data_IF_692626117322
#
_entry.id   IF_692626117322
#
_cell.length_a   1.000
_cell.length_b   1.000
_cell.length_c   1.000
_cell.angle_alpha   90.00
_cell.angle_beta   90.00
_cell.angle_gamma   90.00
#
_symmetry.space_group_name_H-M   'P 1'
#
loop_
_entity.id
_entity.type
_entity.pdbx_description
1 polymer ?
#
# COMPACT_ATOMS: atom_id res chain seq x y z
N UNK A 1 -35.16 8.15 14.77
CA UNK A 1 -34.51 8.56 16.32
C UNK A 1 -33.42 9.06 16.11
N UNK A 2 -32.68 10.00 16.87
CA UNK A 2 -31.71 10.65 16.89
C UNK A 2 -30.93 10.11 18.29
N UNK A 3 -29.37 9.43 17.55
CA UNK A 3 -28.69 8.81 18.80
C UNK A 3 -28.30 9.64 19.19
N UNK A 4 -28.38 9.61 20.92
CA UNK A 4 -27.58 10.66 21.29
C UNK A 4 -26.13 9.84 22.09
N UNK A 5 -25.80 8.45 21.92
CA UNK A 5 -24.42 7.84 22.37
C UNK A 5 -24.28 8.56 23.68
N UNK A 6 -24.46 8.74 25.04
CA UNK A 6 -24.68 8.82 25.83
C UNK A 6 -24.69 7.25 27.00
N UNK A 7 -25.26 6.30 26.35
CA UNK A 7 -25.26 5.20 27.06
C UNK A 7 -24.34 3.70 25.97
N UNK A 8 -23.74 2.95 26.73
CA UNK A 8 -22.91 1.59 26.03
C UNK A 8 -23.82 0.76 25.21
N UNK A 9 -24.94 0.63 25.41
CA UNK A 9 -26.12 -0.18 25.07
C UNK A 9 -26.47 0.65 23.63
N UNK A 10 -26.62 1.81 23.57
CA UNK A 10 -26.95 2.76 22.39
C UNK A 10 -25.86 2.90 21.28
N UNK A 11 -24.46 3.36 21.85
CA UNK A 11 -23.65 2.73 21.53
C UNK A 11 -22.95 1.14 20.11
N UNK A 12 -23.48 0.41 21.13
CA UNK A 12 -23.56 -0.56 20.73
C UNK A 12 -24.32 -1.27 19.64
N UNK A 13 -26.03 -0.81 19.89
CA UNK A 13 -26.76 -1.03 18.85
C UNK A 13 -26.64 0.04 17.56
N UNK A 14 -26.26 1.30 17.59
CA UNK A 14 -25.64 2.06 16.53
C UNK A 14 -24.11 1.49 15.55
N UNK A 15 -23.42 0.94 16.51
CA UNK A 15 -22.39 -0.06 15.63
C UNK A 15 -22.54 -0.86 14.65
N UNK A 16 -23.64 -1.94 15.33
CA UNK A 16 -24.07 -3.15 15.08
C UNK A 16 -25.00 -2.50 13.42
N UNK A 17 -25.94 -1.82 13.72
CA UNK A 17 -26.56 -0.87 12.75
C UNK A 17 -25.34 -0.34 11.31
N UNK A 18 -24.50 0.07 12.45
CA UNK A 18 -23.81 0.54 10.94
C UNK A 18 -23.27 -0.65 10.33
N UNK A 19 -22.91 -1.63 10.93
CA UNK A 19 -22.47 -2.71 10.01
C UNK A 19 -23.28 -3.49 9.02
N UNK A 20 -24.75 -3.58 9.69
CA UNK A 20 -25.70 -4.09 8.71
C UNK A 20 -25.88 -2.84 7.76
N UNK A 21 -25.82 -1.98 7.53
CA UNK A 21 -25.86 -0.39 6.17
C UNK A 21 -24.40 -0.86 5.58
N UNK A 22 -23.14 -1.09 6.05
CA UNK A 22 -22.01 -1.28 5.33
C UNK A 22 -22.40 -3.00 4.44
N UNK A 23 -22.97 -3.44 5.01
CA UNK A 23 -23.30 -4.86 4.34
C UNK A 23 -24.31 -4.73 3.47
N UNK A 24 -25.16 -4.27 3.50
CA UNK A 24 -26.47 -3.76 2.22
C UNK A 24 -25.74 -3.57 1.22
N UNK A 25 -25.30 -2.30 1.72
CA UNK A 25 -24.73 -1.07 0.37
C UNK A 25 -23.21 -2.11 -0.37
N UNK A 26 -22.81 -2.40 0.23
CA UNK A 26 -21.39 -3.26 -0.38
C UNK A 26 -21.93 -4.48 -0.92
N UNK A 27 -23.06 -5.18 -0.63
CA UNK A 27 -23.91 -6.36 -1.02
C UNK A 27 -24.91 -6.62 -1.99
N UNK A 28 -25.70 -5.82 -1.73
CA UNK A 28 -26.77 -5.17 -2.45
C UNK A 28 -26.65 -4.19 -3.58
N UNK A 29 -25.97 -3.41 -3.22
CA UNK A 29 -26.15 -1.72 -3.76
C UNK A 29 -24.78 -2.07 -4.62
N UNK A 30 -23.64 -2.52 -4.21
CA UNK A 30 -22.18 -2.67 -4.81
C UNK A 30 -21.50 -1.38 -4.99
N UNK A 31 -21.89 -0.67 -4.00
CA UNK A 31 -20.86 0.43 -4.05
C UNK A 31 -19.63 0.23 -3.23
N UNK A 32 -18.91 0.66 -4.18
CA UNK A 32 -17.40 0.34 -3.56
C UNK A 32 -16.50 1.04 -2.39
N UNK A 33 -16.88 2.15 -2.25
CA UNK A 33 -16.88 3.00 -1.11
C UNK A 33 -17.49 2.29 0.27
N UNK A 34 -18.85 1.80 0.15
CA UNK A 34 -19.23 1.25 0.80
C UNK A 34 -18.84 -0.30 1.57
N UNK A 35 -18.39 -0.86 0.43
CA UNK A 35 -17.67 -2.27 0.22
C UNK A 35 -16.23 -2.01 1.47
N UNK A 36 -15.39 -0.85 0.98
CA UNK A 36 -14.44 -0.21 2.01
C UNK A 36 -14.39 -0.21 3.08
N UNK A 37 -15.60 0.30 3.74
CA UNK A 37 -16.32 0.74 4.62
C UNK A 37 -16.61 -0.51 5.60
N UNK A 38 -17.33 -1.14 5.45
CA UNK A 38 -17.20 -2.69 5.53
C UNK A 38 -15.81 -3.18 5.81
N UNK A 39 -14.95 -3.57 5.17
CA UNK A 39 -14.00 -3.80 5.03
C UNK A 39 -13.08 -3.33 6.44
N UNK A 40 -13.24 -2.18 6.50
CA UNK A 40 -12.55 -1.54 8.07
C UNK A 40 -13.41 -1.59 9.06
N UNK A 41 -14.84 -1.83 9.20
CA UNK A 41 -15.41 -1.91 9.94
C UNK A 41 -15.06 -3.41 10.81
N UNK A 42 -15.17 -4.54 9.68
CA UNK A 42 -14.42 -5.53 9.98
C UNK A 42 -13.23 -5.68 10.68
N UNK A 43 -12.30 -5.19 9.96
CA UNK A 43 -10.49 -4.84 10.33
C UNK A 43 -10.93 -4.09 11.75
N UNK A 44 -11.36 -3.06 11.97
CA UNK A 44 -10.90 -2.31 12.81
C UNK A 44 -12.17 -2.19 14.29
N UNK A 45 -13.73 -2.54 14.23
CA UNK A 45 -14.68 -2.76 15.10
C UNK A 45 -14.65 -4.35 15.68
N UNK A 46 -15.11 -5.40 14.39
CA UNK A 46 -14.70 -6.70 14.64
C UNK A 46 -13.48 -7.27 14.63
N UNK A 47 -12.51 -6.74 14.71
CA UNK A 47 -11.25 -7.62 14.66
C UNK A 47 -10.94 -8.96 13.73
N UNK A 48 -12.17 -8.52 13.08
CA UNK A 48 -12.34 -10.05 11.35
C UNK A 48 -11.49 -10.02 10.52
N UNK A 49 -10.03 -10.19 11.03
CA UNK A 49 -9.00 -9.64 9.76
C UNK A 49 -9.39 -10.76 8.61
N UNK A 50 -9.94 -11.45 8.64
CA UNK A 50 -10.47 -12.94 7.60
C UNK A 50 -11.32 -12.22 6.54
N UNK A 51 -12.47 -12.19 7.41
CA UNK A 51 -13.43 -11.01 6.46
C UNK A 51 -13.36 -9.80 6.14
N UNK A 52 -12.03 -9.22 6.68
CA UNK A 52 -11.84 -7.66 6.09
C UNK A 52 -10.80 -8.21 5.34
N UNK A 53 -9.95 -8.78 5.05
CA UNK A 53 -9.10 -9.48 4.01
C UNK A 53 -10.00 -9.99 2.50
N UNK A 54 -10.73 -10.62 2.78
CA UNK A 54 -12.21 -11.12 2.16
C UNK A 54 -12.73 -10.13 1.01
N UNK A 55 -13.40 -8.89 1.50
CA UNK A 55 -14.25 -7.81 1.34
C UNK A 55 -12.95 -6.91 0.44
N UNK A 56 -11.49 -6.63 1.01
CA UNK A 56 -10.50 -5.54 0.86
C UNK A 56 -10.33 -6.48 -1.00
N UNK A 57 -10.33 -7.57 -1.03
CA UNK A 57 -9.76 -8.42 -2.03
C UNK A 57 -11.20 -8.41 -3.07
N UNK A 58 -11.99 -8.67 -2.63
CA UNK A 58 -13.08 -8.63 -3.43
C UNK A 58 -13.46 -6.93 -4.03
N UNK A 59 -13.36 -6.38 -3.32
CA UNK A 59 -13.21 -4.63 -3.91
C UNK A 59 -12.89 -4.31 -4.59
N UNK A 60 -10.95 -4.87 -4.47
CA UNK A 60 -10.09 -4.55 -5.39
C UNK A 60 -10.45 -5.23 -6.72
N UNK A 61 -10.68 -6.27 -6.49
CA UNK A 61 -10.77 -7.79 -8.42
C UNK A 61 -11.84 -6.83 -8.91
N UNK A 62 -12.91 -7.23 -8.26
CA UNK A 62 -14.31 -7.22 -9.30
C UNK A 62 -14.59 -5.45 -9.02
N UNK A 63 -14.99 -4.64 -8.36
CA UNK A 63 -15.00 -2.96 -8.60
C UNK A 63 -13.60 -1.68 -8.84
N UNK A 64 -12.76 -2.08 -8.61
CA UNK A 64 -11.65 -1.85 -9.02
C UNK A 64 -11.65 -0.61 -8.01
N UNK A 65 -11.70 -0.70 -6.84
CA UNK A 65 -11.53 0.25 -5.73
C UNK A 65 -9.90 0.24 -5.13
N UNK A 66 -9.22 1.43 -5.95
CA UNK A 66 -7.40 1.33 -5.85
C UNK A 66 -7.24 1.63 -4.00
N UNK A 67 -8.06 2.03 -3.11
CA UNK A 67 -7.66 1.50 -1.40
C UNK A 67 -8.14 0.58 -1.18
N UNK A 68 -8.86 -0.28 -1.64
CA UNK A 68 -8.98 -1.86 -1.40
C UNK A 68 -7.83 -2.42 -1.91
N UNK A 69 -7.35 -2.25 -3.06
CA UNK A 69 -5.67 -2.88 -3.59
C UNK A 69 -4.78 -2.95 -2.35
N UNK A 70 -4.36 -0.84 -2.29
CA UNK A 70 -3.52 -1.05 -1.37
C UNK A 70 -3.77 -2.04 -0.10
N UNK A 71 -5.17 -1.82 0.58
CA UNK A 71 -4.96 -2.58 2.21
C UNK A 71 -4.88 -4.11 1.56
N UNK A 72 -5.54 -4.65 0.79
CA UNK A 72 -4.96 -5.89 0.54
C UNK A 72 -3.94 -6.32 0.62
N UNK A 73 -3.13 -5.44 -0.54
CA UNK A 73 -1.85 -5.75 -0.57
C UNK A 73 -0.80 -5.49 0.93
N UNK A 74 -0.98 -4.68 1.36
CA UNK A 74 -0.47 -4.59 2.92
C UNK A 74 -1.03 -5.66 3.52
N UNK A 75 -2.11 -6.38 3.47
CA UNK A 75 -2.66 -7.37 4.69
C UNK A 75 -1.75 -8.54 4.11
N UNK A 76 -1.15 -8.72 3.12
CA UNK A 76 -0.49 -9.77 2.08
C UNK A 76 0.82 -9.89 2.84
N UNK A 77 1.36 -8.86 2.41
CA UNK A 77 2.34 -7.93 3.42
C UNK A 77 2.81 -8.22 4.92
N UNK A 78 1.90 -7.91 5.22
CA UNK A 78 1.64 -8.20 7.07
C UNK A 78 1.40 -9.51 7.45
N UNK A 79 1.07 -10.82 6.49
CA UNK A 79 0.23 -11.83 6.89
C UNK A 79 -1.11 -11.72 7.32
N UNK A 80 -1.96 -10.18 7.72
CA UNK A 80 -2.74 -10.17 8.11
C UNK A 80 -4.32 -10.92 7.61
N UNK A 81 -4.84 -11.48 8.14
CA UNK A 81 -6.20 -12.66 7.77
C UNK A 81 -5.69 -13.71 7.21
N UNK A 82 -4.36 -14.17 6.54
CA UNK A 82 -3.84 -15.37 5.99
C UNK A 82 -2.46 -16.21 6.91
N UNK A 83 -2.14 -15.21 8.28
CA UNK A 83 -1.18 -15.94 8.80
C UNK A 83 0.21 -16.02 8.64
N UNK A 84 0.23 -15.47 7.41
CA UNK A 84 1.48 -15.81 6.94
C UNK A 84 1.84 -14.53 5.35
N UNK A 85 2.71 -13.83 5.64
CA UNK A 85 3.17 -12.85 4.88
C UNK A 85 3.61 -13.35 3.22
N UNK A 86 3.31 -12.77 2.58
CA UNK A 86 3.05 -13.38 0.90
C UNK A 86 3.71 -11.58 -0.03
N UNK A 87 5.20 -11.59 0.03
CA UNK A 87 5.85 -10.21 -1.01
C UNK A 87 5.07 -9.82 -2.01
N UNK A 88 4.89 -11.31 -2.44
CA UNK A 88 4.33 -11.47 -4.17
C UNK A 88 2.72 -11.20 -4.29
N UNK A 89 2.44 -11.59 -3.44
CA UNK A 89 0.96 -11.12 -3.87
C UNK A 89 0.68 -9.42 -3.09
N UNK A 90 1.56 -8.93 -2.29
CA UNK A 90 1.72 -7.71 -1.92
C UNK A 90 1.75 -6.89 -2.97
N UNK A 91 2.62 -7.05 -4.06
CA UNK A 91 3.34 -6.54 -4.70
C UNK A 91 2.43 -6.45 -6.07
N UNK A 92 1.96 -7.46 -6.22
CA UNK A 92 1.05 -7.62 -7.58
C UNK A 92 -0.09 -6.41 -6.49
N UNK A 93 -0.94 -6.53 -5.70
CA UNK A 93 -2.04 -6.03 -5.59
C UNK A 93 -1.82 -4.76 -5.17
N UNK A 94 -0.60 -4.04 -4.76
CA UNK A 94 0.15 -2.57 -5.09
C UNK A 94 0.46 -2.04 -6.38
N UNK A 95 0.57 -3.28 -7.27
CA UNK A 95 0.48 -2.73 -8.92
C UNK A 95 -0.69 -2.19 -8.95
N UNK A 96 -2.13 -3.25 -9.04
CA UNK A 96 -3.21 -3.06 -9.03
C UNK A 96 -3.90 -1.73 -8.63
N UNK A 97 -3.42 -1.19 -7.13
CA UNK A 97 -3.88 0.05 -6.77
C UNK A 97 -3.56 1.12 -7.40
N UNK A 98 -2.26 0.92 -7.47
CA UNK A 98 -0.86 2.23 -8.46
C UNK A 98 -1.17 2.23 -9.59
N UNK A 99 -1.93 1.30 -10.47
CA UNK A 99 -2.49 1.52 -11.71
C UNK A 99 -4.42 2.11 -11.42
N UNK A 100 -4.67 2.02 -10.61
CA UNK A 100 -5.77 2.66 -10.37
C UNK A 100 -5.74 4.68 -9.30
N UNK A 101 -4.45 4.50 -10.11
CA UNK A 101 -3.92 5.84 -9.30
C UNK A 101 -4.03 6.28 -7.97
N UNK A 102 -3.59 5.24 -7.56
CA UNK A 102 -3.49 4.95 -5.69
C UNK A 102 -2.16 5.09 -5.23
N UNK A 103 -2.12 6.02 -4.68
CA UNK A 103 -0.48 6.61 -4.30
C UNK A 103 0.01 6.19 -3.64
N UNK A 104 -0.09 5.62 -2.84
CA UNK A 104 0.31 4.67 -1.51
C UNK A 104 0.77 3.50 -2.16
N UNK A 105 -0.36 3.25 -2.74
CA UNK A 105 0.04 1.59 -3.57
C UNK A 105 1.24 1.65 -4.54
N UNK A 106 1.58 2.59 -5.19
CA UNK A 106 2.72 3.27 -5.90
C UNK A 106 4.07 2.80 -5.38
N UNK A 107 3.48 3.88 -3.97
CA UNK A 107 5.02 3.80 -2.92
C UNK A 107 4.83 2.40 -2.14
N UNK A 108 4.30 1.75 -1.85
CA UNK A 108 4.57 0.18 -1.43
C UNK A 108 4.91 -0.32 -2.12
N UNK A 109 4.62 -0.46 -3.35
CA UNK A 109 5.45 -1.11 -4.72
C UNK A 109 6.47 -0.61 -4.92
N UNK A 110 7.05 0.58 -5.19
CA UNK A 110 8.54 0.69 -5.31
C UNK A 110 9.31 1.02 -4.14
N UNK A 111 8.55 0.55 -2.59
CA UNK A 111 9.51 0.20 -1.38
C UNK A 111 9.97 -1.56 -1.49
N UNK A 112 8.85 -2.04 -2.35
CA UNK A 112 9.32 -3.36 -1.80
C UNK A 112 10.43 -3.81 -3.65
N UNK A 113 10.91 -2.91 -4.52
CA UNK A 113 11.60 -2.99 -5.54
C UNK A 113 13.29 -2.13 -5.55
N UNK A 114 12.76 -1.21 -4.01
CA UNK A 114 14.21 -0.39 -3.66
C UNK A 114 15.36 -1.38 -2.36
N UNK A 115 14.29 -1.77 -1.32
CA UNK A 115 14.82 -2.63 -0.34
C UNK A 115 15.60 -3.72 -0.40
N UNK A 116 16.75 -3.44 0.42
CA UNK A 116 17.71 -4.94 0.26
C UNK A 116 16.87 -5.70 0.88
N UNK A 117 16.89 -7.39 0.61
CA UNK A 117 16.10 -8.07 1.50
C UNK A 117 16.60 -9.61 0.49
N UNK A 118 16.70 -11.17 1.29
CA UNK A 118 16.82 -12.22 0.67
C UNK A 118 15.84 -12.83 0.46
N UNK A 119 14.54 -11.87 -0.09
CA UNK A 119 13.37 -12.90 -0.53
C UNK A 119 13.44 -13.08 -2.01
N UNK A 120 13.01 -14.39 -2.31
CA UNK A 120 13.30 -14.84 -4.06
C UNK A 120 12.33 -13.77 -4.54
N UNK A 121 11.26 -13.26 -4.40
CA UNK A 121 10.17 -12.26 -5.30
C UNK A 121 9.54 -11.13 -4.11
N UNK A 122 9.21 -9.82 -5.05
CA UNK A 122 9.84 -9.39 -6.24
C UNK A 122 11.47 -9.86 -5.55
N UNK A 123 12.16 -9.27 -7.21
CA UNK A 123 13.77 -9.15 -6.84
C UNK A 123 13.65 -7.70 -7.04
N UNK A 124 14.80 -7.13 -6.49
CA UNK A 124 15.18 -5.93 -6.37
C UNK A 124 15.33 -5.31 -8.09
N UNK A 125 14.46 -3.73 -7.80
CA UNK A 125 14.66 -3.18 -9.12
C UNK A 125 14.62 -1.83 -8.79
N UNK A 126 15.80 -0.97 -8.57
CA UNK A 126 15.91 0.26 -8.33
C UNK A 126 15.33 1.60 -9.19
N UNK A 127 15.92 0.83 -10.06
CA UNK A 127 15.17 1.98 -11.42
C UNK A 127 13.60 1.91 -11.61
N UNK A 128 13.00 0.52 -11.86
CA UNK A 128 11.40 0.67 -11.31
C UNK A 128 10.82 1.04 -10.46
N UNK A 129 11.48 0.47 -9.32
CA UNK A 129 11.42 1.47 -7.62
C UNK A 129 11.03 2.83 -8.04
N UNK A 130 12.16 3.48 -8.46
CA UNK A 130 12.36 4.72 -8.51
C UNK A 130 10.93 5.30 -9.33
N UNK A 131 10.65 4.63 -10.53
CA UNK A 131 9.88 4.98 -11.47
C UNK A 131 8.32 5.26 -10.67
N UNK A 132 8.01 3.94 -9.90
CA UNK A 132 6.86 3.74 -9.01
C UNK A 132 6.80 5.05 -7.74
N UNK A 133 7.56 5.45 -7.21
CA UNK A 133 8.03 6.73 -6.11
C UNK A 133 7.98 8.08 -7.11
N UNK A 134 8.04 8.24 -8.76
CA UNK A 134 7.99 9.04 -8.71
C UNK A 134 6.70 9.66 -9.33
N UNK A 135 5.66 8.17 -9.61
CA UNK A 135 4.21 8.28 -10.13
C UNK A 135 3.45 8.77 -8.60
N UNK A 136 4.04 8.35 -7.51
CA UNK A 136 3.29 8.09 -6.17
C UNK A 136 3.49 9.85 -5.79
N UNK A 137 4.87 10.19 -6.06
CA UNK A 137 5.05 11.92 -5.84
C UNK A 137 4.42 12.39 -6.63
N UNK A 138 3.78 12.13 -7.80
CA UNK A 138 3.25 13.16 -8.72
C UNK A 138 1.72 13.17 -8.08
N UNK A 139 1.73 11.67 -7.60
CA UNK A 139 -0.18 11.89 -6.92
C UNK A 139 0.27 12.53 -5.45
N UNK A 140 1.18 12.95 -5.08
CA UNK A 140 0.90 14.00 -4.07
C UNK A 140 0.92 13.03 -3.16
N UNK A 141 1.66 12.15 -3.03
CA UNK A 141 2.28 11.17 -1.85
C UNK A 141 3.55 11.92 -1.32
N UNK A 142 3.26 12.57 -0.13
CA UNK A 142 4.78 13.12 0.46
C UNK A 142 5.63 12.18 0.99
N UNK A 143 5.00 10.84 1.33
CA UNK A 143 6.37 9.61 1.70
C UNK A 143 7.31 9.43 0.33
N UNK A 144 6.39 9.09 -0.80
CA UNK A 144 7.45 8.88 -1.86
C UNK A 144 7.73 10.33 -2.46
N UNK A 145 7.42 11.12 -2.36
CA UNK A 145 8.68 12.73 -2.65
C UNK A 145 9.68 12.76 -1.16
N UNK A 146 9.38 12.47 -0.31
CA UNK A 146 10.92 11.94 0.53
C UNK A 146 11.76 11.22 0.53
N UNK A 147 11.36 9.63 -0.01
CA UNK A 147 11.95 8.73 -0.50
C UNK A 147 12.75 9.32 -1.62
N UNK A 148 12.42 9.73 -3.04
CA UNK A 148 13.10 10.19 -3.80
C UNK A 148 14.30 11.17 -3.74
N UNK A 149 13.72 12.36 -2.52
CA UNK A 149 14.62 13.42 -2.54
C UNK A 149 16.27 12.76 -2.01
N UNK A 150 15.83 11.77 -0.76
CA UNK A 150 16.66 11.00 0.01
C UNK A 150 17.80 10.68 -1.04
N UNK A 151 16.80 9.74 -2.17
CA UNK A 151 17.69 8.75 -3.33
C UNK A 151 18.49 9.72 -4.27
N UNK A 152 18.03 11.02 -4.57
CA UNK A 152 18.70 11.90 -5.58
C UNK A 152 20.08 12.81 -4.24
N UNK A 153 19.74 13.13 -3.15
CA UNK A 153 20.73 13.88 -2.42
C UNK A 153 22.35 12.92 -2.79
N UNK A 154 21.92 11.32 -2.06
CA UNK A 154 22.73 10.13 -2.21
C UNK A 154 23.45 9.87 -3.07
N UNK A 155 22.30 9.43 -4.21
CA UNK A 155 23.10 8.83 -5.22
C UNK A 155 22.61 7.14 -5.35
N UNK A 156 22.31 6.31 -6.29
CA UNK A 156 22.34 5.33 -5.79
C UNK A 156 23.66 4.33 -6.58
N UNK A 157 24.21 3.63 -5.81
CA UNK A 157 25.59 2.92 -6.45
C UNK A 157 25.02 2.00 -6.73
N UNK A 158 25.90 1.27 -7.76
CA UNK A 158 25.52 0.03 -8.28
C UNK A 158 26.29 -0.91 -7.77
N UNK A 159 26.00 -1.83 -7.02
CA UNK A 159 26.90 -2.51 -5.93
C UNK A 159 27.58 -3.49 -6.03
N UNK A 160 27.11 -4.19 -7.39
CA UNK A 160 27.86 -5.32 -8.71
C UNK A 160 29.14 -4.70 -9.19
N UNK A 161 29.48 -3.18 -9.16
CA UNK A 161 30.71 -2.65 -9.54
C UNK A 161 31.49 -2.31 -8.55
N UNK A 162 30.99 -1.90 -7.12
CA UNK A 162 31.95 -1.34 -6.33
C UNK A 162 32.54 -2.16 -5.07
N UNK A 163 33.67 -2.21 -5.30
CA UNK A 163 34.79 -2.82 -4.71
C UNK A 163 34.45 -2.38 -3.26
N UNK A 164 35.03 -3.36 -2.08
CA UNK A 164 35.12 -2.91 -1.20
C UNK A 164 36.47 -2.21 -0.53
N UNK A 165 35.98 -0.62 0.05
CA UNK A 165 37.22 0.06 0.60
C UNK A 165 37.67 1.12 -0.54
N UNK A 166 37.02 0.98 -1.65
CA UNK A 166 37.91 2.06 -3.37
C UNK A 166 36.83 3.30 -2.80
N UNK A 167 37.33 4.50 -3.60
CA UNK A 167 37.22 5.34 -3.87
C UNK A 167 35.44 5.38 -5.17
N UNK A 168 34.43 5.80 -4.87
CA UNK A 168 33.40 5.10 -6.16
C UNK A 168 33.74 6.11 -7.13
N UNK A 169 33.58 5.75 -8.22
CA UNK A 169 33.51 6.16 -9.08
C UNK A 169 32.47 7.04 -9.95
N UNK A 170 31.97 7.46 -10.96
CA UNK A 170 30.81 8.62 -11.21
C UNK A 170 30.27 7.15 -11.96
N UNK A 171 30.97 6.66 -12.94
CA UNK A 171 30.28 5.11 -13.23
C UNK A 171 29.19 4.00 -12.53
N UNK A 172 29.86 3.86 -11.08
CA UNK A 172 29.52 3.10 -10.35
C UNK A 172 28.43 3.55 -10.03
N UNK A 173 27.14 4.60 -10.26
CA UNK A 173 26.49 4.86 -9.93
C UNK A 173 25.07 4.53 -10.65
N UNK A 174 24.13 3.91 -10.38
CA UNK A 174 23.06 3.04 -10.71
C UNK A 174 22.26 4.36 -11.05
N UNK A 175 21.97 5.66 -10.25
CA UNK A 175 21.83 7.03 -10.13
C UNK A 175 22.30 8.03 -9.96
N UNK A 176 22.54 9.01 -10.68
CA UNK A 176 23.37 9.71 -9.75
C UNK A 176 22.61 11.24 -9.12
N UNK A 177 23.44 11.66 -7.94
CA UNK A 177 23.13 12.71 -7.53
C UNK A 177 22.54 13.22 -8.29
N UNK A 178 21.03 14.43 -7.68
CA UNK A 178 20.92 15.18 -8.38
C UNK A 178 20.28 16.27 -7.43
N UNK A 179 20.82 17.31 -7.39
CA UNK A 179 20.49 18.32 -6.04
C UNK A 179 19.01 19.17 -6.89
N UNK A 180 18.61 19.15 -8.23
CA UNK A 180 17.38 19.81 -8.63
C UNK A 180 16.46 19.09 -8.56
N UNK A 181 16.54 17.90 -8.74
CA UNK A 181 15.22 16.76 -8.66
C UNK A 181 15.18 16.43 -6.91
N UNK A 182 15.99 16.84 -5.93
CA UNK A 182 16.06 16.71 -4.51
C UNK A 182 14.71 17.67 -4.00
N UNK A 183 14.47 18.16 -4.55
CA UNK A 183 13.69 19.83 -4.17
C UNK A 183 12.41 19.92 -4.93
#
# INVERSE_FOLDING_TARGET
MSYNLKSESEVKEYINNLGIEYRFGCYSEKKPEVCHLLADFLESIKKDYEKAAKVYKNNCDEYKYGKSCLKYGTYSLLGRGSKKSDFKVAYDYFEKGCNLEEPDSCLNQGLLLITKNDRPEPKQDIAKGMELLEKACSGKNANACYYLSGMYIVGVKNEALVEPNTKVKPDEFLIHKNMKKSF
#
